data_IF_142374438202
#
_entry.id   IF_142374438202
#
_cell.length_a   1.000
_cell.length_b   1.000
_cell.length_c   1.000
_cell.angle_alpha   90.00
_cell.angle_beta   90.00
_cell.angle_gamma   90.00
#
_symmetry.space_group_name_H-M   'P 1'
#
loop_
_entity.id
_entity.type
_entity.pdbx_description
1 polymer ?
#
# COMPACT_ATOMS: atom_id res chain seq x y z
N UNK A 1 -5.73 -19.57 19.90
CA UNK A 1 -4.46 -19.95 19.75
C UNK A 1 -4.80 -20.61 17.78
N UNK A 2 -5.26 -20.52 17.08
CA UNK A 2 -5.10 -21.15 15.74
C UNK A 2 -4.55 -20.15 14.64
N UNK A 3 -3.70 -20.65 13.97
CA UNK A 3 -2.95 -20.23 13.27
C UNK A 3 -1.64 -19.38 12.74
N UNK A 4 -0.59 -19.51 13.92
CA UNK A 4 0.72 -18.88 13.39
C UNK A 4 1.78 -20.08 12.31
N UNK A 5 0.79 -20.23 11.84
CA UNK A 5 2.26 -21.42 11.15
C UNK A 5 2.13 -20.96 9.32
N UNK A 6 1.32 -20.27 9.13
CA UNK A 6 1.38 -19.53 7.57
C UNK A 6 1.91 -18.22 7.55
N UNK A 7 3.17 -18.04 8.60
CA UNK A 7 3.36 -16.69 8.49
C UNK A 7 4.95 -16.84 8.16
N UNK A 8 5.51 -17.07 7.05
CA UNK A 8 6.87 -17.02 6.85
C UNK A 8 6.88 -16.89 5.24
N UNK A 9 6.63 -15.68 5.14
CA UNK A 9 6.84 -15.18 3.68
C UNK A 9 8.12 -14.92 3.96
N UNK A 10 9.12 -15.18 2.43
CA UNK A 10 10.64 -15.27 2.60
C UNK A 10 10.85 -13.22 2.18
N UNK A 11 11.67 -12.84 3.21
CA UNK A 11 12.13 -11.40 3.30
C UNK A 11 13.42 -11.77 2.12
N UNK A 12 12.98 -10.97 1.15
CA UNK A 12 13.93 -10.69 -0.34
C UNK A 12 14.00 -9.09 -0.35
N UNK A 13 15.72 -8.70 -0.84
CA UNK A 13 16.11 -8.09 -1.01
C UNK A 13 16.97 -7.88 -1.99
N UNK A 14 16.39 -6.62 -2.82
CA UNK A 14 16.62 -6.51 -4.57
C UNK A 14 17.39 -5.17 -5.17
N UNK A 15 18.80 -5.21 -5.46
CA UNK A 15 19.46 -3.62 -5.37
C UNK A 15 19.55 -3.45 -6.88
N UNK A 16 19.05 -2.86 -7.34
CA UNK A 16 19.38 -2.39 -9.11
C UNK A 16 20.55 -1.66 -9.12
N UNK A 17 21.12 -1.51 -10.13
CA UNK A 17 22.52 -0.24 -10.76
C UNK A 17 22.71 0.76 -10.44
N UNK A 18 20.59 1.33 -10.86
CA UNK A 18 20.23 2.58 -10.85
C UNK A 18 20.22 3.18 -9.60
N UNK A 19 20.55 2.56 -8.27
CA UNK A 19 20.58 3.21 -6.71
C UNK A 19 18.91 2.77 -6.17
N UNK A 20 18.30 2.20 -6.88
CA UNK A 20 17.00 1.86 -6.52
C UNK A 20 16.92 0.18 -5.62
N UNK A 21 16.68 0.45 -4.53
CA UNK A 21 16.30 -1.00 -3.70
C UNK A 21 14.66 -1.47 -3.66
N UNK A 22 15.04 -2.32 -3.45
CA UNK A 22 13.41 -2.81 -3.13
C UNK A 22 13.48 -4.11 -2.04
N UNK A 23 12.70 -4.26 -0.59
CA UNK A 23 12.97 -4.98 0.41
C UNK A 23 11.56 -5.23 0.51
N UNK A 24 11.47 -6.61 0.46
CA UNK A 24 9.87 -7.20 0.22
C UNK A 24 9.73 -8.22 1.76
N UNK A 25 8.61 -8.42 1.80
CA UNK A 25 7.84 -8.94 3.13
C UNK A 25 9.00 -8.76 3.98
N UNK A 26 10.04 -7.57 4.79
CA UNK A 26 10.47 -7.26 5.68
C UNK A 26 9.54 -6.68 6.88
N UNK A 27 8.91 -5.75 6.25
CA UNK A 27 7.75 -4.90 7.27
C UNK A 27 6.42 -5.70 7.05
N UNK A 28 5.28 -5.36 8.03
CA UNK A 28 3.77 -5.44 7.63
C UNK A 28 3.25 -6.95 7.19
N UNK A 29 3.83 -8.26 7.64
CA UNK A 29 4.11 -9.31 7.13
C UNK A 29 2.68 -10.13 7.22
N UNK A 30 1.44 -9.64 7.92
CA UNK A 30 0.71 -9.97 8.01
C UNK A 30 -0.51 -9.52 6.87
N UNK A 31 0.47 -8.56 5.61
CA UNK A 31 -0.56 -8.42 4.87
C UNK A 31 -0.24 -9.25 3.77
N UNK A 32 -1.21 -8.85 2.96
CA UNK A 32 -1.04 -9.89 1.49
C UNK A 32 0.65 -9.68 0.88
N UNK A 33 0.22 -8.47 0.57
CA UNK A 33 1.87 -8.10 -0.33
C UNK A 33 2.73 -6.90 0.29
N UNK A 34 4.07 -7.19 0.67
CA UNK A 34 4.26 -5.44 1.25
C UNK A 34 5.61 -5.58 0.79
N UNK A 35 6.00 -4.37 0.47
CA UNK A 35 7.21 -3.82 0.02
C UNK A 35 7.74 -2.33 0.53
N UNK A 36 9.26 -2.52 0.71
CA UNK A 36 9.42 -1.15 1.28
C UNK A 36 10.95 -0.93 -0.81
N UNK A 37 10.37 0.33 -0.68
CA UNK A 37 10.85 1.06 -1.98
C UNK A 37 11.83 1.92 -1.38
N UNK A 38 13.17 2.04 -2.25
CA UNK A 38 14.12 3.52 -1.43
C UNK A 38 14.94 3.40 -2.68
N UNK A 39 14.64 4.41 -3.02
CA UNK A 39 15.92 5.49 -3.49
C UNK A 39 16.72 6.32 -3.01
N UNK A 40 17.99 6.47 -2.66
CA UNK A 40 18.65 6.97 -2.05
C UNK A 40 17.99 7.82 -0.68
N UNK A 41 17.95 8.61 -0.16
CA UNK A 41 17.26 8.73 0.92
C UNK A 41 15.68 8.82 1.03
N UNK A 42 15.21 8.37 0.13
CA UNK A 42 13.75 8.57 -0.12
C UNK A 42 13.07 6.95 0.16
N UNK A 43 12.60 6.43 1.02
CA UNK A 43 11.76 5.43 1.44
C UNK A 43 10.17 5.18 1.49
N UNK A 44 9.60 4.43 0.68
CA UNK A 44 7.72 4.34 0.97
C UNK A 44 7.79 2.85 1.11
N UNK A 45 6.75 2.30 2.05
CA UNK A 45 6.23 1.42 2.54
C UNK A 45 4.86 1.30 1.68
N UNK A 46 4.90 -0.13 0.84
CA UNK A 46 3.76 0.15 0.26
C UNK A 46 3.22 -1.49 0.65
N UNK A 47 2.37 -1.56 1.23
CA UNK A 47 1.27 -2.71 1.29
C UNK A 47 -0.31 -3.18 0.31
N UNK A 48 -0.41 -4.07 0.33
CA UNK A 48 -1.80 -4.65 -0.81
C UNK A 48 -2.36 -5.65 0.36
N UNK A 49 -3.26 -5.42 0.64
CA UNK A 49 -4.55 -6.44 1.10
C UNK A 49 -5.63 -6.82 0.06
N UNK A 50 -5.86 -7.60 -0.09
CA UNK A 50 -7.37 -8.26 -1.01
C UNK A 50 -8.06 -9.17 0.22
N UNK A 51 -9.00 -8.94 0.32
CA UNK A 51 -10.59 -10.14 1.11
C UNK A 51 -10.42 -11.00 0.04
N UNK A 52 -10.14 -12.12 0.62
CA UNK A 52 -10.31 -13.62 0.14
C UNK A 52 -11.81 -14.19 -0.21
N UNK A 53 -13.04 -13.27 0.77
CA UNK A 53 -14.50 -13.38 0.68
C UNK A 53 -15.16 -12.02 -0.15
N UNK A 54 -16.17 -11.96 -1.21
CA UNK A 54 -16.59 -10.65 -1.74
C UNK A 54 -17.72 -10.38 -0.59
N UNK A 55 -17.60 -8.99 -0.46
CA UNK A 55 -18.50 -8.36 0.59
C UNK A 55 -20.49 -8.67 0.03
N UNK A 56 -20.87 -8.86 -0.79
CA UNK A 56 -21.81 -9.10 -1.01
C UNK A 56 -22.29 -10.76 -1.86
N UNK A 57 -23.72 -10.89 -1.55
CA UNK A 57 -24.57 -12.24 -1.68
C UNK A 57 -24.67 -11.67 -3.26
N UNK A 58 -24.52 -10.45 -3.80
CA UNK A 58 -24.95 -9.89 -4.88
C UNK A 58 -23.25 -9.00 -6.03
N UNK A 59 -23.20 -10.37 -6.80
CA UNK A 59 -22.00 -9.91 -7.44
C UNK A 59 -21.49 -8.49 -7.55
N UNK A 60 -21.16 -7.56 -7.37
CA UNK A 60 -20.94 -5.68 -7.28
C UNK A 60 -20.27 -6.11 -8.99
N UNK A 61 -21.01 -5.50 -9.74
CA UNK A 61 -20.58 -4.72 -11.20
C UNK A 61 -19.63 -3.98 -11.58
N UNK A 62 -18.62 -3.62 -10.63
CA UNK A 62 -17.70 -3.04 -10.53
C UNK A 62 -16.05 -3.27 -9.50
N UNK A 63 -15.50 -2.87 -9.82
CA UNK A 63 -13.83 -3.31 -8.83
C UNK A 63 -13.70 -2.56 -7.55
N UNK A 64 -14.03 -3.02 -6.63
CA UNK A 64 -13.90 -2.76 -4.96
C UNK A 64 -12.35 -2.32 -4.63
N UNK A 65 -11.67 -1.26 -5.42
CA UNK A 65 -10.30 -0.98 -5.11
C UNK A 65 -10.13 0.61 -4.56
N UNK A 66 -9.39 0.64 -3.31
CA UNK A 66 -9.19 1.51 -2.84
C UNK A 66 -7.72 1.68 -2.45
N UNK A 67 -7.01 3.14 -3.12
CA UNK A 67 -5.64 3.32 -2.52
C UNK A 67 -5.39 4.27 -2.30
N UNK A 68 -4.82 4.26 -1.03
CA UNK A 68 -4.44 5.24 -0.02
C UNK A 68 -3.15 5.76 -0.14
N UNK A 69 -2.72 6.86 -0.69
CA UNK A 69 -1.17 7.82 -0.01
C UNK A 69 -1.40 8.46 0.71
N UNK A 70 0.21 8.29 1.86
CA UNK A 70 0.17 9.28 2.96
C UNK A 70 1.70 9.31 2.78
N UNK A 71 1.48 10.83 3.26
CA UNK A 71 2.71 11.46 3.21
C UNK A 71 3.27 11.91 5.18
N UNK A 72 3.84 11.37 5.69
CA UNK A 72 4.50 11.32 7.03
C UNK A 72 5.52 12.49 7.03
N UNK A 73 5.04 13.48 7.84
CA UNK A 73 5.84 14.62 8.20
C UNK A 73 7.05 14.78 9.17
N UNK A 74 6.90 13.07 9.70
CA UNK A 74 8.13 12.64 10.16
C UNK A 74 9.02 11.60 9.57
N UNK A 75 8.58 11.87 8.18
CA UNK A 75 9.75 11.24 7.03
C UNK A 75 10.65 12.44 6.55
N UNK A 76 10.50 14.21 6.82
CA UNK A 76 10.67 15.22 6.44
C UNK A 76 11.56 15.46 7.58
N UNK A 77 11.61 15.00 8.79
CA UNK A 77 12.17 15.39 10.19
C UNK A 77 11.54 16.64 10.65
N UNK A 78 9.85 16.94 9.98
CA UNK A 78 9.06 18.01 10.52
C UNK A 78 7.93 17.92 11.52
N UNK A 79 7.42 17.97 12.51
CA UNK A 79 6.72 17.75 13.42
C UNK A 79 5.39 18.83 12.74
N UNK A 80 4.14 18.15 12.65
CA UNK A 80 2.64 19.22 12.03
C UNK A 80 2.68 20.08 12.94
N UNK A 81 2.43 21.63 12.99
CA UNK A 81 2.81 22.87 13.21
C UNK A 81 1.01 22.96 13.31
N UNK A 82 -0.43 22.12 13.22
CA UNK A 82 -1.13 22.16 13.49
C UNK A 82 -1.35 22.50 15.18
N UNK A 83 -2.78 22.48 15.51
CA UNK A 83 -3.11 22.50 17.01
C UNK A 83 -2.72 21.04 17.57
N UNK A 84 -3.23 20.11 16.66
CA UNK A 84 -3.11 18.67 17.14
C UNK A 84 -2.03 17.85 16.99
N UNK A 85 -0.78 18.52 16.87
CA UNK A 85 0.45 18.26 16.15
C UNK A 85 0.20 16.58 15.48
N UNK A 86 -0.64 16.49 14.79
CA UNK A 86 -0.71 15.08 13.75
C UNK A 86 -1.64 15.59 12.62
N UNK A 87 -0.91 14.54 11.36
CA UNK A 87 -1.58 14.90 10.11
C UNK A 87 -3.43 14.87 10.25
N UNK A 88 -3.84 16.47 9.62
CA UNK A 88 -4.75 16.20 9.40
C UNK A 88 -5.59 16.23 8.00
N UNK A 89 -6.53 15.26 7.75
CA UNK A 89 -7.31 14.89 6.24
C UNK A 89 -6.08 14.47 5.22
N UNK A 90 -6.73 14.68 4.17
CA UNK A 90 -5.65 14.11 2.61
C UNK A 90 -5.51 15.37 2.44
N UNK A 91 -3.76 15.59 2.30
CA UNK A 91 -3.69 16.54 1.13
C UNK A 91 -4.07 16.73 -0.48
N UNK A 92 -4.11 17.72 -1.24
CA UNK A 92 -4.55 17.79 -2.20
C UNK A 92 -3.59 16.99 -3.16
N UNK A 93 -2.13 16.74 -2.51
CA UNK A 93 -0.72 15.88 -3.53
C UNK A 93 -1.22 14.56 -3.12
N UNK A 94 -1.41 14.50 -1.44
CA UNK A 94 -1.98 12.85 -1.78
C UNK A 94 -2.68 12.20 -2.43
N UNK A 95 -3.89 13.03 -2.37
CA UNK A 95 -5.38 12.19 -3.46
C UNK A 95 -4.53 12.49 -5.02
N UNK A 96 -4.29 13.42 -5.08
CA UNK A 96 -3.84 13.14 -6.80
C UNK A 96 -2.69 11.76 -7.28
N UNK A 97 -1.59 12.14 -6.00
CA UNK A 97 -0.42 10.92 -5.74
C UNK A 97 -1.90 9.09 -5.93
N UNK A 98 -2.66 9.19 -5.05
CA UNK A 98 -3.17 7.86 -4.65
C UNK A 98 -4.34 7.65 -6.15
N UNK A 99 -4.90 9.02 -6.67
CA UNK A 99 -5.82 8.72 -8.30
C UNK A 99 -4.86 8.36 -9.35
N UNK A 100 -3.10 8.54 -8.99
CA UNK A 100 -2.50 8.57 -10.43
C UNK A 100 -2.13 6.99 -10.56
N UNK A 101 -1.40 6.10 -9.46
CA UNK A 101 -1.32 5.06 -8.56
C UNK A 101 -2.97 4.08 -8.78
N UNK A 102 -3.64 4.47 -8.82
CA UNK A 102 -4.76 3.93 -8.93
C UNK A 102 -5.51 3.95 -10.75
N UNK A 103 -5.52 5.11 -11.41
CA UNK A 103 -5.29 4.66 -12.71
C UNK A 103 -4.25 4.12 -13.55
N UNK A 104 -3.26 3.79 -12.67
CA UNK A 104 -1.99 3.07 -13.58
C UNK A 104 -2.50 1.32 -12.95
N UNK A 105 -3.31 0.85 -12.00
CA UNK A 105 -3.26 -0.73 -11.91
C UNK A 105 -4.54 -0.91 -11.89
N UNK A 106 -5.60 0.04 -11.83
CA UNK A 106 -7.20 -0.43 -12.29
C UNK A 106 -7.03 -1.44 -13.30
N UNK A 107 -6.71 -0.70 -14.73
CA UNK A 107 -6.76 -1.84 -15.92
C UNK A 107 -6.24 -3.31 -15.89
N UNK A 108 -5.19 -3.06 -14.91
CA UNK A 108 -4.17 -4.73 -14.73
C UNK A 108 -4.76 -5.67 -14.05
N UNK A 109 -6.17 -5.24 -13.09
CA UNK A 109 -7.30 -6.22 -12.94
C UNK A 109 -7.79 -7.52 -14.41
N UNK A 110 -8.09 -8.58 -13.47
CA UNK A 110 -8.64 -9.43 -14.44
C UNK A 110 -10.48 -9.13 -14.44
N UNK A 111 -10.60 -9.51 -15.81
CA UNK A 111 -12.03 -9.48 -15.77
C UNK A 111 -12.85 -9.73 -14.72
N UNK A 112 -13.92 -8.91 -13.93
CA UNK A 112 -14.79 -9.87 -13.16
C UNK A 112 -13.93 -9.96 -12.25
N UNK A 113 -12.91 -9.19 -11.78
CA UNK A 113 -12.51 -8.91 -10.48
C UNK A 113 -13.39 -8.19 -9.46
N UNK A 114 -13.81 -8.72 -8.31
CA UNK A 114 -15.02 -8.28 -7.34
C UNK A 114 -14.21 -8.20 -6.10
N UNK A 115 -13.16 -8.61 -5.63
CA UNK A 115 -12.43 -8.82 -3.90
C UNK A 115 -12.10 -7.35 -3.40
N UNK A 116 -12.54 -6.89 -2.58
CA UNK A 116 -12.23 -5.44 -1.91
C UNK A 116 -10.81 -5.66 -1.44
N UNK A 117 -10.09 -4.76 -2.50
CA UNK A 117 -8.18 -4.46 -2.46
C UNK A 117 -8.57 -3.00 -2.00
N UNK A 118 -7.12 -3.01 -0.56
CA UNK A 118 -6.62 -1.66 -0.62
C UNK A 118 -5.31 -2.19 -1.03
N UNK A 119 -4.68 -1.06 -1.37
CA UNK A 119 -3.00 -0.53 -1.77
C UNK A 119 -2.85 0.43 -0.96
#
# INVERSE_FOLDING_TARGET
MILLRRIIKPSIHIRYASGISFRINELARFSDGSAIAQLNNTSVLVTSVSKSKTLSSSQPSFLPLTVDYREKAAAAGRIPTNYLRREIGLTDHEILTGRMIDRSIRPLFLNGYVYDTQV
#
